data_IF_614033790466
#
_entry.id   IF_614033790466
#
_cell.length_a   1.000
_cell.length_b   1.000
_cell.length_c   1.000
_cell.angle_alpha   90.00
_cell.angle_beta   90.00
_cell.angle_gamma   90.00
#
_symmetry.space_group_name_H-M   'P 1'
#
loop_
_entity.id
_entity.type
_entity.pdbx_description
1 polymer ?
#
# COMPACT_ATOMS: atom_id res chain seq x y z
N UNK A 1 -2.58 -1.25 17.69
CA UNK A 1 -2.31 -0.75 16.19
C UNK A 1 -2.00 -2.13 15.21
N UNK A 2 -2.45 -2.13 14.09
CA UNK A 2 -2.23 -3.28 13.13
C UNK A 2 -0.49 -3.51 12.35
N UNK A 3 -0.49 -3.96 11.67
CA UNK A 3 1.01 -4.37 11.14
C UNK A 3 0.44 -4.15 9.37
N UNK A 4 1.81 -4.04 8.85
CA UNK A 4 2.06 -4.27 7.49
C UNK A 4 2.46 -5.61 7.56
N UNK A 5 1.40 -6.16 6.90
CA UNK A 5 1.77 -8.00 6.83
C UNK A 5 2.75 -8.51 5.61
N UNK A 6 2.78 -7.59 5.22
CA UNK A 6 3.44 -7.26 3.21
C UNK A 6 3.42 -6.33 2.42
N UNK A 7 4.47 -5.96 1.92
CA UNK A 7 4.98 -5.14 0.93
C UNK A 7 5.13 -5.74 -0.34
N UNK A 8 3.74 -5.54 -1.25
CA UNK A 8 3.74 -6.53 -2.80
C UNK A 8 4.65 -5.60 -3.59
N UNK A 9 5.56 -5.77 -4.25
CA UNK A 9 6.03 -4.64 -4.77
C UNK A 9 5.89 -4.84 -6.64
N UNK A 10 5.82 -3.59 -7.16
CA UNK A 10 5.15 -3.66 -8.33
C UNK A 10 6.36 -4.12 -9.83
N UNK A 11 5.73 -5.30 -10.35
CA UNK A 11 5.97 -6.02 -11.99
C UNK A 11 4.67 -5.99 -12.80
N UNK A 12 6.09 -6.19 -13.76
CA UNK A 12 5.03 -5.67 -15.11
C UNK A 12 4.31 -7.14 -15.42
N UNK A 13 4.90 -8.33 -14.92
CA UNK A 13 4.40 -9.55 -15.49
C UNK A 13 3.02 -9.62 -14.45
N UNK A 14 2.50 -8.31 -13.70
CA UNK A 14 1.08 -8.42 -13.22
C UNK A 14 0.05 -8.07 -14.56
N UNK A 15 0.39 -7.06 -15.03
CA UNK A 15 -0.24 -6.53 -16.48
C UNK A 15 -0.50 -7.32 -17.68
N UNK A 16 0.81 -8.35 -17.71
CA UNK A 16 0.41 -9.23 -18.88
C UNK A 16 -0.49 -10.74 -18.13
N UNK A 17 -0.53 -10.80 -16.91
CA UNK A 17 -1.35 -11.71 -16.72
C UNK A 17 -3.03 -11.43 -16.48
N UNK A 18 -3.17 -10.05 -16.40
CA UNK A 18 -4.40 -9.45 -15.94
C UNK A 18 -5.09 -9.03 -17.73
N UNK A 19 -4.20 -9.24 -18.41
CA UNK A 19 -4.76 -9.11 -20.09
C UNK A 19 -5.26 -10.27 -20.59
N UNK A 20 -4.20 -11.76 -20.15
CA UNK A 20 -4.86 -12.71 -20.67
C UNK A 20 -6.42 -13.36 -19.13
N UNK A 21 -6.96 -12.51 -18.53
CA UNK A 21 -7.88 -12.65 -16.76
C UNK A 21 -7.21 -14.25 -16.44
N UNK A 22 -5.58 -13.95 -16.28
CA UNK A 22 -5.45 -15.09 -15.33
C UNK A 22 -4.62 -14.17 -14.31
N UNK A 23 -4.74 -15.44 -12.92
CA UNK A 23 -3.68 -14.75 -11.84
C UNK A 23 -2.24 -14.62 -12.04
N UNK A 24 -1.52 -14.11 -11.14
CA UNK A 24 0.37 -14.12 -11.87
C UNK A 24 0.65 -15.73 -11.20
N UNK A 25 0.11 -16.35 -10.45
CA UNK A 25 0.25 -17.35 -10.04
C UNK A 25 0.26 -18.56 -11.10
N UNK A 26 -1.07 -18.53 -11.85
CA UNK A 26 -1.67 -19.15 -12.84
C UNK A 26 -0.56 -19.23 -14.14
N UNK A 27 -0.39 -17.69 -14.57
CA UNK A 27 0.27 -16.89 -15.53
C UNK A 27 1.60 -17.38 -15.70
N UNK A 28 2.14 -17.36 -14.53
CA UNK A 28 4.52 -17.44 -14.07
C UNK A 28 3.63 -17.74 -12.82
N UNK A 29 3.73 -19.02 -13.06
CA UNK A 29 4.36 -19.59 -11.43
C UNK A 29 5.41 -19.43 -10.85
N UNK A 30 6.30 -19.66 -11.35
CA UNK A 30 7.96 -20.05 -10.57
C UNK A 30 8.48 -18.25 -11.17
N UNK A 31 7.69 -17.02 -11.24
CA UNK A 31 8.02 -15.09 -10.86
C UNK A 31 8.19 -14.87 -10.19
N UNK A 32 9.10 -14.09 -10.22
CA UNK A 32 9.35 -13.60 -8.42
C UNK A 32 7.61 -12.83 -7.59
N UNK A 33 7.00 -12.24 -8.21
CA UNK A 33 5.79 -11.60 -8.16
C UNK A 33 4.92 -12.20 -7.82
N UNK A 34 4.70 -14.21 -8.33
CA UNK A 34 3.99 -15.36 -7.88
C UNK A 34 4.60 -15.62 -6.49
N UNK A 35 6.06 -15.96 -6.21
CA UNK A 35 6.33 -16.27 -4.34
C UNK A 35 6.27 -14.60 -3.79
N UNK A 36 6.25 -13.76 -4.51
CA UNK A 36 5.52 -12.88 -3.09
C UNK A 36 4.62 -13.15 -2.53
N UNK A 37 3.10 -13.19 -3.88
CA UNK A 37 1.86 -13.87 -3.39
C UNK A 37 1.61 -15.08 -2.42
N UNK A 38 2.29 -15.64 -2.71
CA UNK A 38 2.30 -17.39 -1.80
C UNK A 38 3.23 -17.17 -0.30
N UNK A 39 4.06 -15.92 -0.28
CA UNK A 39 4.50 -14.90 1.02
C UNK A 39 3.89 -14.46 1.65
N UNK A 40 3.07 -13.57 0.98
CA UNK A 40 1.79 -13.01 1.45
C UNK A 40 0.53 -14.00 2.51
N UNK A 41 0.32 -15.29 1.28
CA UNK A 41 -1.16 -15.85 2.04
C UNK A 41 -0.20 -16.69 2.72
N UNK A 42 0.79 -17.34 3.16
CA UNK A 42 1.09 -17.87 4.16
C UNK A 42 1.57 -16.65 5.06
N UNK A 43 1.98 -15.51 5.28
CA UNK A 43 1.57 -14.95 6.25
C UNK A 43 0.41 -13.90 6.82
N UNK A 44 -0.66 -14.46 5.84
CA UNK A 44 -2.02 -14.32 6.20
C UNK A 44 -2.21 -15.49 7.19
N UNK A 45 -2.44 -16.77 6.46
CA UNK A 45 -2.52 -17.85 6.94
C UNK A 45 -1.84 -17.60 8.78
N UNK A 46 -0.93 -17.78 9.11
CA UNK A 46 -0.18 -17.67 10.05
C UNK A 46 -0.42 -16.65 10.73
N UNK A 47 -0.96 -15.79 10.58
CA UNK A 47 -1.28 -14.50 10.96
C UNK A 47 -2.91 -15.42 12.38
N UNK A 48 -3.41 -16.02 11.75
CA UNK A 48 -4.34 -16.65 12.54
C UNK A 48 -5.45 -15.72 13.45
N UNK A 49 -5.95 -14.89 12.80
CA UNK A 49 -6.95 -14.32 12.96
C UNK A 49 -6.80 -13.37 14.29
N UNK A 50 -5.26 -13.20 14.74
CA UNK A 50 -4.63 -12.23 15.66
C UNK A 50 -5.12 -10.73 14.87
N UNK A 51 -6.38 -10.59 14.90
CA UNK A 51 -6.62 -8.89 14.59
C UNK A 51 -6.78 -8.46 16.22
N UNK A 52 -7.23 -6.99 15.95
CA UNK A 52 -7.01 -6.05 16.85
C UNK A 52 -7.84 -4.88 16.42
N UNK A 53 -8.74 -4.28 17.23
CA UNK A 53 -9.81 -3.02 17.08
C UNK A 53 -8.94 -2.17 16.65
N UNK A 54 -8.71 -1.86 15.76
CA UNK A 54 -7.97 -0.45 14.98
C UNK A 54 -8.25 0.81 15.95
N UNK A 55 -7.08 1.85 16.41
CA UNK A 55 -7.41 3.09 16.79
C UNK A 55 -7.00 3.62 15.47
N UNK A 56 -7.90 5.09 15.51
CA UNK A 56 -8.07 5.86 14.88
C UNK A 56 -6.63 6.59 14.86
N UNK A 57 -6.03 7.32 13.93
CA UNK A 57 -5.38 8.69 13.97
C UNK A 57 -6.58 9.84 13.93
N UNK A 58 -5.88 11.01 14.65
CA UNK A 58 -6.37 12.21 13.99
C UNK A 58 -5.73 12.50 12.54
N UNK A 59 -6.07 13.83 12.03
CA UNK A 59 -6.04 14.69 11.26
C UNK A 59 -4.46 15.05 11.05
N UNK A 60 -3.97 15.52 12.11
CA UNK A 60 -2.92 16.32 12.77
C UNK A 60 -1.45 15.18 12.21
N UNK A 61 -1.92 13.84 13.27
CA UNK A 61 -0.92 13.18 12.76
C UNK A 61 -0.65 11.84 11.78
N UNK A 62 -1.98 11.84 11.14
CA UNK A 62 -2.00 11.84 9.10
C UNK A 62 -1.01 12.58 8.70
N UNK A 63 -0.74 14.38 8.89
CA UNK A 63 -0.02 15.09 8.02
C UNK A 63 1.51 14.68 8.38
N UNK A 64 1.56 14.74 10.00
CA UNK A 64 3.01 14.54 10.33
C UNK A 64 3.91 13.74 9.97
N UNK A 65 3.05 12.36 9.73
CA UNK A 65 3.37 11.30 9.34
C UNK A 65 3.73 11.56 7.79
N UNK A 66 2.70 12.01 6.73
CA UNK A 66 3.08 11.88 5.01
C UNK A 66 4.20 13.16 5.11
N UNK A 67 4.49 13.91 6.08
CA UNK A 67 5.72 14.28 6.44
C UNK A 67 7.05 14.33 6.81
N UNK A 68 6.73 13.62 7.37
CA UNK A 68 7.96 12.49 8.23
C UNK A 68 8.78 11.24 6.99
N UNK A 69 7.50 10.69 5.61
CA UNK A 69 8.19 10.18 5.19
C UNK A 69 7.88 10.91 3.52
N UNK A 70 8.14 11.93 3.46
CA UNK A 70 8.89 12.56 2.25
C UNK A 70 7.94 12.63 1.47
N UNK A 71 5.89 12.13 1.52
CA UNK A 71 5.05 12.02 0.43
C UNK A 71 4.26 13.60 0.34
N UNK A 72 5.01 14.18 0.99
CA UNK A 72 4.03 15.84 0.76
C UNK A 72 5.84 17.25 0.75
N UNK A 73 5.50 17.75 0.04
CA UNK A 73 6.68 19.04 0.05
C UNK A 73 6.08 19.63 1.67
N UNK A 74 6.75 20.25 2.33
CA UNK A 74 6.12 20.99 2.99
C UNK A 74 5.49 22.46 2.50
N UNK A 75 4.72 22.26 2.93
CA UNK A 75 3.04 23.35 2.22
C UNK A 75 3.84 24.28 3.00
N UNK A 76 3.79 25.51 2.66
CA UNK A 76 3.71 27.10 2.89
C UNK A 76 2.40 27.18 3.75
N UNK A 77 2.74 27.04 5.21
CA UNK A 77 1.65 27.27 5.85
C UNK A 77 0.54 28.69 6.24
N UNK A 78 1.13 29.63 4.91
CA UNK A 78 0.45 30.43 4.42
C UNK A 78 -0.27 30.43 3.09
N UNK A 79 0.02 29.53 2.72
CA UNK A 79 -1.05 28.92 1.77
C UNK A 79 -2.14 28.00 1.79
N UNK A 80 -2.59 27.65 3.10
CA UNK A 80 -3.23 26.66 3.65
C UNK A 80 -4.55 27.11 3.97
N UNK A 81 -5.31 26.95 3.25
CA UNK A 81 -6.85 27.90 3.05
C UNK A 81 -7.32 28.94 1.93
N UNK A 82 -6.37 29.06 0.75
CA UNK A 82 -6.55 29.60 0.00
C UNK A 82 -7.10 28.80 -1.07
N UNK A 83 -7.70 28.65 -1.99
CA UNK A 83 -8.78 28.73 -2.65
C UNK A 83 -7.59 28.49 -4.19
N UNK A 84 -7.19 27.22 -4.81
CA UNK A 84 -6.85 27.51 -6.11
C UNK A 84 -7.22 28.40 -7.06
N UNK A 85 -5.82 29.37 -7.47
CA UNK A 85 -6.73 30.38 -8.39
C UNK A 85 -7.03 29.56 -10.01
N UNK A 86 -8.18 30.27 -10.59
CA UNK A 86 -8.59 29.48 -11.57
C UNK A 86 -7.67 29.92 -12.85
N UNK A 87 -7.35 28.49 -13.43
CA UNK A 87 -6.34 29.00 -14.78
C UNK A 87 -7.14 29.64 -15.63
#
# INVERSE_FOLDING_TARGET
>A
GTQLIHFVPRDNVVQHAELRRMTVIEYAPDSKQAEEYRTLAKKIHENGGKGVIPTPISMDELEDMLLEFGLMEQVDESIIGQAAAPA
#
